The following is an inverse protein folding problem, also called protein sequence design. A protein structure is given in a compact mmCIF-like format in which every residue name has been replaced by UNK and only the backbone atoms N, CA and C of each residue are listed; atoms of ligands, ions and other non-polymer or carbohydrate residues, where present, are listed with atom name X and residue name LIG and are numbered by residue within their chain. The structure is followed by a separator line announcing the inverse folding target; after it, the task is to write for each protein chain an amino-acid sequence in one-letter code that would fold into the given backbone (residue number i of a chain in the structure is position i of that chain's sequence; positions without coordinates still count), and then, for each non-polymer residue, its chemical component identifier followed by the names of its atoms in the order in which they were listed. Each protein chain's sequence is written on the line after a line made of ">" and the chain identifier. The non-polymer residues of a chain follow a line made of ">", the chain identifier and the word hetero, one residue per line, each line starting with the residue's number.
data_IF_045190679359
#
_entry.id   IF_045190679359
#
_cell.length_a   1.000
_cell.length_b   1.000
_cell.length_c   1.000
_cell.angle_alpha   90.00
_cell.angle_beta   90.00
_cell.angle_gamma   90.00
#
_symmetry.space_group_name_H-M   'P 1'
#
loop_
_entity.id
_entity.type
_entity.pdbx_description
1 polymer ?
#
# COMPACT_ATOMS: atom_id res chain seq x y z
N UNK A 1 -13.81 -12.28 11.96
CA UNK A 1 -14.76 -13.08 12.32
C UNK A 1 -16.46 -12.95 12.24
N UNK A 2 -16.32 -11.70 12.67
CA UNK A 2 -17.79 -11.33 12.45
C UNK A 2 -18.84 -11.13 11.66
N UNK A 3 -18.17 -10.41 10.43
CA UNK A 3 -18.85 -10.75 9.22
C UNK A 3 -18.86 -11.86 8.59
N UNK A 4 -18.01 -12.97 8.71
CA UNK A 4 -18.40 -14.28 8.61
C UNK A 4 -19.13 -15.15 9.13
N UNK A 5 -19.51 -14.97 10.49
CA UNK A 5 -20.33 -15.51 10.88
C UNK A 5 -21.84 -15.33 10.68
N UNK A 6 -21.98 -13.42 10.67
CA UNK A 6 -23.19 -13.31 10.36
C UNK A 6 -23.35 -13.42 8.47
N UNK A 7 -22.62 -13.03 8.00
CA UNK A 7 -22.39 -14.14 6.42
C UNK A 7 -23.13 -15.48 6.13
N UNK A 8 -22.17 -16.24 7.32
CA UNK A 8 -22.40 -17.73 7.46
C UNK A 8 -23.86 -17.65 8.30
N UNK A 9 -24.28 -17.22 9.30
CA UNK A 9 -25.96 -16.93 9.85
C UNK A 9 -27.15 -17.11 8.42
N UNK A 10 -26.56 -15.51 7.68
CA UNK A 10 -27.52 -14.99 6.41
C UNK A 10 -27.44 -16.50 5.23
N UNK A 11 -26.56 -17.14 5.08
CA UNK A 11 -26.86 -18.25 4.52
C UNK A 11 -27.29 -19.52 4.92
N UNK A 12 -27.24 -20.01 5.83
CA UNK A 12 -27.79 -20.79 7.18
C UNK A 12 -29.08 -20.41 7.73
N UNK A 13 -29.78 -19.36 7.79
CA UNK A 13 -30.67 -18.90 7.35
C UNK A 13 -31.69 -18.66 6.34
N UNK A 14 -31.58 -18.41 5.63
CA UNK A 14 -31.67 -18.32 3.58
C UNK A 14 -31.85 -19.37 3.02
N UNK A 15 -32.09 -20.74 3.69
CA UNK A 15 -31.60 -22.18 3.08
C UNK A 15 -32.74 -23.35 4.21
N UNK A 16 -33.97 -22.79 4.79
CA UNK A 16 -34.56 -23.61 5.47
C UNK A 16 -36.02 -23.50 4.78
N UNK A 17 -36.87 -23.86 4.34
CA UNK A 17 -38.26 -24.32 4.09
C UNK A 17 -39.02 -24.31 5.58
N UNK A 18 -38.76 -23.68 6.40
CA UNK A 18 -39.05 -23.57 7.75
C UNK A 18 -39.90 -22.14 8.05
N UNK A 19 -39.76 -20.85 7.20
CA UNK A 19 -41.01 -19.80 7.28
C UNK A 19 -39.87 -19.18 8.37
N UNK A 20 -38.57 -19.26 8.36
CA UNK A 20 -38.01 -18.46 9.44
C UNK A 20 -37.02 -18.18 9.14
N UNK A 21 -36.46 -17.20 7.52
CA UNK A 21 -35.75 -16.65 6.70
C UNK A 21 -35.85 -15.07 7.71
N UNK A 22 -34.70 -14.29 8.24
CA UNK A 22 -34.91 -13.26 8.27
C UNK A 22 -34.42 -12.69 7.51
N UNK A 23 -36.36 -11.28 6.91
CA UNK A 23 -36.55 -11.01 5.77
C UNK A 23 -35.11 -10.55 5.23
N UNK A 24 -34.71 -10.69 4.43
CA UNK A 24 -33.12 -9.87 4.15
C UNK A 24 -33.53 -9.56 2.09
N UNK A 25 -33.51 -8.39 2.16
CA UNK A 25 -33.66 -7.82 0.53
C UNK A 25 -32.35 -7.81 0.66
N UNK A 26 -31.58 -7.63 -0.89
CA UNK A 26 -30.60 -6.78 -2.02
C UNK A 26 -30.56 -5.60 -2.15
N UNK A 27 -29.99 -4.78 -1.67
CA UNK A 27 -29.78 -3.29 -1.73
C UNK A 27 -28.67 -2.99 -2.70
N UNK A 28 -28.96 -2.13 -3.81
CA UNK A 28 -27.58 -2.16 -4.90
C UNK A 28 -26.67 -0.77 -4.36
N UNK A 29 -27.30 -0.34 -3.36
CA UNK A 29 -25.98 0.53 -2.77
C UNK A 29 -26.04 0.24 -1.31
N UNK A 30 -24.95 0.34 -0.64
CA UNK A 30 -24.69 0.50 0.92
C UNK A 30 -24.15 1.60 1.53
N UNK A 31 -25.51 2.27 2.26
CA UNK A 31 -25.45 3.73 2.91
C UNK A 31 -25.41 3.67 4.21
N UNK A 32 -24.09 2.73 4.68
CA UNK A 32 -24.08 2.31 5.94
C UNK A 32 -25.38 2.28 7.30
N UNK A 33 -26.79 2.08 7.12
CA UNK A 33 -27.53 2.12 7.77
C UNK A 33 -28.04 1.01 8.89
N UNK A 34 -28.35 1.11 9.66
CA UNK A 34 -28.53 0.39 10.95
C UNK A 34 -29.13 -1.19 10.77
N UNK A 35 -29.85 -1.18 9.45
CA UNK A 35 -30.58 -2.25 9.24
C UNK A 35 -30.03 -2.68 8.10
N UNK A 36 -28.59 -2.20 7.79
CA UNK A 36 -28.07 -3.07 6.84
C UNK A 36 -26.41 -3.68 6.87
N UNK A 37 -26.05 -4.72 6.22
CA UNK A 37 -24.73 -5.20 5.98
C UNK A 37 -23.92 -4.86 4.48
N UNK A 38 -23.01 -4.74 4.62
CA UNK A 38 -21.86 -4.44 3.09
C UNK A 38 -21.77 -5.50 2.39
N UNK A 39 -22.05 -6.19 1.35
CA UNK A 39 -21.60 -6.91 0.50
C UNK A 39 -20.64 -7.17 -0.16
N UNK A 40 -19.52 -7.80 -0.21
CA UNK A 40 -18.74 -8.11 -1.10
C UNK A 40 -18.89 -8.33 -2.48
N UNK A 41 -20.01 -8.44 -3.32
CA UNK A 41 -20.49 -8.19 -4.52
C UNK A 41 -20.51 -6.94 -4.55
N UNK A 42 -20.80 -6.27 -3.99
CA UNK A 42 -21.05 -4.31 -3.93
C UNK A 42 -22.97 -4.66 -3.71
N UNK A 43 -23.06 -3.65 -3.06
CA UNK A 43 -24.66 -3.18 -2.71
C UNK A 43 -24.54 -3.73 -1.18
N UNK A 44 -25.62 -4.03 -0.46
CA UNK A 44 -25.64 -4.00 0.69
C UNK A 44 -27.00 -5.44 1.21
N UNK A 45 -26.96 -5.80 2.28
CA UNK A 45 -28.11 -7.10 2.57
C UNK A 45 -28.84 -5.53 3.74
N UNK A 46 -29.80 -5.52 3.12
CA UNK A 46 -30.75 -5.09 3.85
C UNK A 46 -31.65 -5.59 4.51
N UNK A 47 -32.16 -5.35 5.78
CA UNK A 47 -32.94 -6.08 6.75
C UNK A 47 -34.37 -5.48 7.53
N UNK A 48 -35.01 -6.12 7.86
CA UNK A 48 -36.49 -4.83 8.28
C UNK A 48 -36.54 -4.59 9.25
N UNK A 49 -35.06 -5.01 10.27
CA UNK A 49 -35.31 -4.49 11.65
C UNK A 49 -33.78 -3.61 11.74
N UNK A 50 -33.62 -3.26 12.64
CA UNK A 50 -32.21 -2.36 12.94
C UNK A 50 -31.22 -3.85 13.39
N UNK A 51 -30.20 -4.14 13.36
CA UNK A 51 -29.29 -5.25 12.96
C UNK A 51 -28.13 -4.92 13.33
N UNK A 52 -27.35 -3.35 13.74
CA UNK A 52 -26.26 -3.01 14.05
C UNK A 52 -26.48 -1.23 15.21
N UNK A 53 -25.74 -1.47 15.96
CA UNK A 53 -26.00 -0.33 16.70
C UNK A 53 -26.34 0.78 16.50
N UNK A 54 -27.10 1.74 17.25
CA UNK A 54 -27.27 3.36 16.25
C UNK A 54 -26.11 4.27 16.68
N UNK A 55 -25.32 3.85 17.35
CA UNK A 55 -24.00 5.00 17.20
C UNK A 55 -23.32 4.41 16.19
N UNK A 56 -22.74 5.37 15.20
CA UNK A 56 -22.55 5.20 13.57
C UNK A 56 -21.52 4.56 13.53
N UNK A 57 -20.13 5.12 14.56
CA UNK A 57 -18.80 4.25 14.53
C UNK A 57 -18.59 2.86 14.73
N UNK A 58 -19.78 2.26 15.54
CA UNK A 58 -19.96 1.01 16.50
C UNK A 58 -20.98 0.31 15.20
N UNK A 59 -21.59 1.24 14.76
CA UNK A 59 -22.48 0.31 13.29
C UNK A 59 -21.10 0.07 12.69
N UNK A 60 -20.66 0.93 11.81
CA UNK A 60 -19.46 1.30 10.76
C UNK A 60 -18.46 -0.06 10.93
N UNK A 61 -17.98 0.14 12.39
CA UNK A 61 -16.83 -0.73 13.00
C UNK A 61 -17.21 -2.67 12.96
N UNK A 62 -19.21 -2.83 12.92
CA UNK A 62 -19.55 -3.84 13.51
C UNK A 62 -19.96 -4.75 11.71
N UNK A 63 -20.23 -3.68 11.07
CA UNK A 63 -20.48 -3.85 9.65
C UNK A 63 -19.70 -4.23 8.52
N UNK A 64 -18.47 -3.60 8.82
CA UNK A 64 -17.31 -3.60 7.49
C UNK A 64 -16.34 -4.17 8.98
N UNK A 65 -16.50 -4.95 9.62
CA UNK A 65 -15.00 -5.55 10.26
C UNK A 65 -14.02 -4.97 10.49
N UNK A 66 -14.05 -3.25 10.33
CA UNK A 66 -12.59 -2.86 10.73
C UNK A 66 -12.78 -2.60 12.42
N UNK A 67 -11.48 -2.82 13.13
CA UNK A 67 -11.80 -2.21 14.88
C UNK A 67 -12.03 -0.25 14.64
N UNK A 68 -12.72 -0.30 15.95
CA UNK A 68 -13.15 1.01 16.13
C UNK A 68 -12.08 1.87 16.43
N UNK A 69 -11.09 1.27 16.65
CA UNK A 69 -9.38 2.53 16.89
C UNK A 69 -9.25 2.74 15.08
N UNK A 70 -9.13 2.29 14.21
CA UNK A 70 -8.60 2.79 12.99
C UNK A 70 -9.72 3.69 12.48
N UNK A 71 -11.20 3.42 12.89
CA UNK A 71 -12.13 4.38 12.39
C UNK A 71 -11.88 5.07 12.85
N UNK A 72 -11.82 5.75 14.14
CA UNK A 72 -11.44 6.19 15.52
C UNK A 72 -9.97 7.70 14.72
N UNK A 73 -9.24 6.88 13.97
CA UNK A 73 -8.37 7.54 13.30
C UNK A 73 -8.54 8.27 12.20
N UNK A 74 -9.35 7.43 11.65
CA UNK A 74 -9.49 8.30 10.07
C UNK A 74 -10.35 9.25 10.27
N UNK A 75 -11.18 9.40 11.30
CA UNK A 75 -12.37 10.05 11.95
C UNK A 75 -11.90 11.60 12.13
N UNK A 76 -10.57 11.44 12.42
CA UNK A 76 -9.63 12.85 12.99
C UNK A 76 -9.18 13.57 11.61
N UNK A 77 -9.43 12.99 10.59
CA UNK A 77 -8.79 13.46 9.33
C UNK A 77 -9.39 13.56 8.44
N UNK A 78 -10.64 12.71 8.24
CA UNK A 78 -11.08 12.48 7.38
C UNK A 78 -12.65 12.68 7.69
N UNK A 79 -13.58 13.46 6.81
CA UNK A 79 -15.48 13.48 6.96
C UNK A 79 -15.81 12.53 7.37
N UNK A 80 -16.53 12.04 7.95
CA UNK A 80 -17.44 10.54 7.92
C UNK A 80 -18.01 9.83 7.06
N UNK A 81 -18.33 11.01 5.62
CA UNK A 81 -18.60 9.98 4.28
C UNK A 81 -17.52 9.70 3.82
N UNK A 82 -16.01 9.98 4.16
CA UNK A 82 -15.04 9.66 3.76
C UNK A 82 -14.11 8.39 4.22
N UNK A 83 -14.19 8.16 5.81
CA UNK A 83 -14.60 7.22 6.96
C UNK A 83 -15.06 6.08 5.99
N UNK A 84 -16.71 6.05 5.92
CA UNK A 84 -17.70 5.06 5.58
C UNK A 84 -16.76 4.36 4.02
N UNK A 85 -16.34 5.75 3.04
CA UNK A 85 -15.73 5.06 1.89
C UNK A 85 -14.31 4.55 1.86
N UNK A 86 -13.68 4.20 2.80
CA UNK A 86 -12.38 4.02 3.52
C UNK A 86 -12.38 2.80 3.77
N UNK A 87 -13.73 2.27 4.91
CA UNK A 87 -13.97 1.31 5.28
C UNK A 87 -14.76 0.33 3.96
N UNK A 88 -15.50 0.71 2.91
CA UNK A 88 -16.33 -0.14 2.34
C UNK A 88 -15.21 -0.19 1.23
N UNK A 89 -14.16 0.44 1.08
CA UNK A 89 -12.86 0.14 -0.19
C UNK A 89 -11.94 -1.35 0.49
N UNK A 90 -11.99 -1.01 1.85
CA UNK A 90 -11.47 -2.13 2.93
C UNK A 90 -12.12 -3.82 2.69
N UNK A 91 -13.60 -3.36 2.57
CA UNK A 91 -14.36 -5.03 1.74
C UNK A 91 -13.74 -5.43 0.42
N UNK A 92 -13.18 -4.48 -0.04
CA UNK A 92 -12.74 -4.89 -1.45
C UNK A 92 -12.52 -6.10 -1.66
N UNK A 93 -12.36 -7.42 -2.87
CA UNK A 93 -11.90 -8.14 -3.13
C UNK A 93 -10.25 -7.27 -3.72
N UNK A 94 -9.15 -7.52 -3.68
CA UNK A 94 -8.39 -6.49 -4.38
C UNK A 94 -7.35 -7.11 -5.88
N UNK A 95 -7.83 -6.35 -6.72
CA UNK A 95 -7.45 -7.29 -8.16
C UNK A 95 -5.90 -7.25 -8.14
N UNK A 96 -5.16 -8.35 -8.85
CA UNK A 96 -3.44 -8.24 -9.09
C UNK A 96 -3.74 -7.21 -10.20
N UNK A 97 -2.83 -6.08 -9.67
CA UNK A 97 -2.43 -5.35 -10.98
C UNK A 97 -0.83 -4.96 -11.22
N UNK A 98 -0.70 -5.47 -12.35
CA UNK A 98 0.99 -5.57 -12.96
C UNK A 98 1.33 -4.02 -13.05
N UNK A 99 2.51 -3.95 -12.71
CA UNK A 99 3.23 -2.44 -13.40
C UNK A 99 3.83 -3.05 -15.20
N UNK A 100 3.58 -2.41 -15.84
CA UNK A 100 4.32 -2.76 -16.94
C UNK A 100 4.37 -1.70 -17.98
N UNK A 101 5.00 -0.47 -17.20
CA UNK A 101 5.58 0.89 -17.37
C UNK A 101 6.93 0.85 -18.04
N UNK A 102 7.57 -0.51 -17.86
CA UNK A 102 8.95 -1.04 -18.47
C UNK A 102 8.68 -2.26 -19.36
N UNK A 103 7.75 -2.23 -20.00
CA UNK A 103 7.58 -3.57 -20.73
C UNK A 103 7.81 -3.40 -21.78
N UNK A 104 8.97 -3.97 -22.57
CA UNK A 104 9.46 -3.97 -23.57
C UNK A 104 9.02 -4.57 -24.65
N UNK A 105 7.88 -5.39 -24.73
CA UNK A 105 6.87 -6.29 -25.48
C UNK A 105 5.38 -6.19 -25.07
N UNK A 106 4.55 -6.37 -26.02
CA UNK A 106 3.16 -6.25 -25.64
C UNK A 106 2.87 -7.56 -24.99
N UNK A 107 1.75 -7.17 -24.02
CA UNK A 107 1.21 -7.86 -22.93
C UNK A 107 0.17 -8.81 -23.81
N UNK A 108 0.08 -10.53 -23.53
CA UNK A 108 -0.77 -10.95 -23.48
C UNK A 108 -2.20 -10.86 -23.61
N UNK A 109 -2.97 -10.84 -25.28
CA UNK A 109 -4.36 -10.35 -25.39
C UNK A 109 -5.11 -11.06 -24.75
N UNK A 110 -5.98 -10.49 -24.29
CA UNK A 110 -7.45 -11.16 -23.57
C UNK A 110 -7.17 -11.55 -22.23
N UNK A 111 -5.69 -11.76 -21.85
CA UNK A 111 -5.44 -11.91 -20.40
C UNK A 111 -5.22 -10.72 -19.56
N UNK A 112 -4.86 -9.48 -19.87
CA UNK A 112 -5.33 -8.26 -18.98
C UNK A 112 -6.14 -6.75 -19.82
N UNK A 113 -6.69 -6.05 -18.51
CA UNK A 113 -7.35 -4.94 -18.76
C UNK A 113 -6.36 -3.80 -18.56
N UNK A 114 -6.81 -2.64 -19.51
CA UNK A 114 -6.11 -1.54 -18.98
C UNK A 114 -6.26 -0.64 -17.22
N UNK A 115 -5.35 -0.69 -16.48
CA UNK A 115 -5.94 0.13 -15.65
C UNK A 115 -5.95 2.02 -15.75
N UNK A 116 -6.89 1.97 -14.90
CA UNK A 116 -6.93 4.04 -15.16
C UNK A 116 -5.56 4.82 -14.60
N UNK A 117 -4.34 4.10 -14.08
CA UNK A 117 -3.29 4.53 -14.07
C UNK A 117 -2.96 3.99 -15.07
N UNK A 118 -1.93 5.05 -16.14
CA UNK A 118 -1.21 4.55 -17.01
C UNK A 118 0.19 3.47 -16.27
N UNK A 119 0.60 3.00 -17.49
CA UNK A 119 1.91 1.68 -17.54
C UNK A 119 1.37 0.57 -16.49
N UNK A 120 0.10 0.50 -15.45
CA UNK A 120 -0.85 -0.68 -15.21
C UNK A 120 -1.91 -1.48 -15.95
N UNK A 121 -1.57 -2.56 -15.57
CA UNK A 121 -2.84 -3.34 -15.82
C UNK A 121 -3.32 -4.50 -15.27
N UNK A 122 -4.26 -4.44 -14.58
CA UNK A 122 -5.62 -5.99 -14.14
C UNK A 122 -5.23 -7.01 -15.02
N UNK A 123 -4.66 -8.01 -14.15
CA UNK A 123 -4.49 -8.98 -14.63
C UNK A 123 -6.25 -10.13 -14.55
N UNK A 124 -6.65 -10.79 -16.08
CA UNK A 124 -7.64 -11.33 -15.82
C UNK A 124 -7.27 -12.68 -16.43
N UNK A 125 -5.87 -13.15 -16.72
CA UNK A 125 -6.20 -14.72 -16.96
C UNK A 125 -5.83 -15.57 -15.82
N UNK A 126 -5.31 -16.62 -15.54
CA UNK A 126 -5.30 -17.62 -14.97
C UNK A 126 -4.11 -17.40 -14.15
N UNK A 127 -4.15 -18.15 -12.73
CA UNK A 127 -2.95 -17.73 -12.01
C UNK A 127 -1.62 -18.50 -12.33
N UNK A 128 -1.62 -19.77 -13.36
CA UNK A 128 -0.79 -20.22 -14.26
C UNK A 128 -0.45 -19.65 -15.01
N UNK A 129 -0.72 -18.73 -15.72
CA UNK A 129 -0.32 -17.97 -16.71
C UNK A 129 0.01 -16.82 -16.25
N UNK A 130 -0.24 -16.31 -14.93
CA UNK A 130 0.51 -15.05 -14.53
C UNK A 130 1.80 -15.55 -14.48
N UNK A 131 1.63 -16.61 -13.33
CA UNK A 131 3.31 -17.50 -12.79
C UNK A 131 4.38 -17.19 -14.18
N UNK A 132 4.13 -18.38 -14.73
CA UNK A 132 4.61 -18.38 -16.03
C UNK A 132 5.17 -17.25 -17.00
N UNK A 133 3.96 -15.97 -17.15
CA UNK A 133 4.56 -14.51 -17.46
C UNK A 133 5.34 -14.16 -16.55
N UNK A 134 5.56 -13.77 -15.18
CA UNK A 134 6.58 -13.69 -13.95
C UNK A 134 7.73 -13.71 -14.14
N UNK A 135 7.92 -15.59 -14.79
CA UNK A 135 9.34 -16.03 -14.53
C UNK A 135 9.80 -15.55 -16.13
N UNK A 136 8.87 -15.46 -16.70
CA UNK A 136 9.48 -15.27 -18.23
C UNK A 136 9.73 -13.99 -18.48
N UNK A 137 9.56 -12.98 -18.03
CA UNK A 137 9.34 -11.04 -18.02
C UNK A 137 10.10 -10.68 -17.05
N UNK A 138 10.93 -10.27 -16.58
CA UNK A 138 11.42 -9.12 -15.91
C UNK A 138 11.25 -7.92 -15.86
N UNK A 139 10.63 -7.67 -16.77
CA UNK A 139 10.27 -6.25 -17.14
C UNK A 139 8.75 -6.38 -16.73
N UNK A 140 8.03 -7.04 -16.54
CA UNK A 140 6.62 -6.67 -16.04
C UNK A 140 6.73 -7.70 -14.34
N UNK A 141 5.83 -6.96 -13.27
CA UNK A 141 5.94 -7.65 -11.70
C UNK A 141 4.03 -6.94 -11.60
N UNK A 142 3.89 -7.76 -10.64
CA UNK A 142 2.69 -7.09 -9.61
C UNK A 142 2.84 -6.10 -8.96
N UNK A 143 2.53 -5.21 -8.98
CA UNK A 143 2.91 -4.14 -7.67
C UNK A 143 1.46 -3.22 -8.47
N UNK A 144 0.62 -2.51 -6.96
CA UNK A 144 -0.17 -1.41 -7.25
C UNK A 144 0.43 0.01 -7.63
N UNK A 145 -0.43 0.66 -8.16
CA UNK A 145 -0.21 2.04 -8.54
C UNK A 145 0.12 3.06 -7.43
N UNK A 146 -0.38 2.59 -6.50
CA UNK A 146 -0.25 3.72 -5.09
C UNK A 146 1.19 2.77 -4.48
N UNK A 147 1.76 1.49 -4.52
CA UNK A 147 2.98 1.45 -4.25
C UNK A 147 4.26 1.90 -5.12
N UNK A 148 3.71 1.56 -6.67
CA UNK A 148 4.70 2.60 -7.72
C UNK A 148 4.94 3.83 -7.73
N UNK A 149 3.93 4.92 -7.34
CA UNK A 149 4.07 6.08 -7.08
C UNK A 149 5.17 7.16 -7.11
N UNK A 150 5.84 6.25 -5.66
CA UNK A 150 7.04 6.71 -5.25
C UNK A 150 8.06 6.99 -5.97
N UNK A 151 8.37 5.59 -6.32
CA UNK A 151 9.94 5.85 -7.96
C UNK A 151 9.00 6.32 -8.92
N UNK A 152 8.25 6.35 -9.39
CA UNK A 152 7.80 6.95 -10.58
C UNK A 152 7.55 8.47 -10.22
N UNK A 153 7.30 9.42 -9.05
CA UNK A 153 7.79 10.75 -8.66
C UNK A 153 8.77 11.23 -9.18
N UNK A 154 9.96 10.19 -9.28
CA UNK A 154 11.27 10.61 -9.15
C UNK A 154 11.64 10.02 -10.75
N UNK A 155 10.95 9.86 -11.74
CA UNK A 155 11.91 8.84 -12.78
C UNK A 155 12.49 9.71 -13.72
N UNK A 156 12.34 11.44 -12.92
CA UNK A 156 13.03 12.79 -14.05
C UNK A 156 14.36 12.69 -13.27
N UNK A 157 14.53 12.11 -12.27
CA UNK A 157 15.72 12.35 -11.49
C UNK A 157 17.23 11.23 -12.34
N UNK A 158 18.33 11.67 -12.14
CA UNK A 158 19.66 10.59 -13.00
C UNK A 158 20.97 10.48 -11.87
N UNK A 159 20.17 9.48 -10.86
CA UNK A 159 20.84 9.45 -9.42
C UNK A 159 22.44 8.25 -10.29
N UNK A 160 23.45 7.84 -9.79
CA UNK A 160 24.64 7.54 -9.97
C UNK A 160 24.77 6.06 -8.89
N UNK A 161 24.36 6.70 -7.53
CA UNK A 161 23.99 5.60 -6.45
C UNK A 161 22.67 5.81 -6.03
N UNK A 162 21.71 4.68 -5.93
CA UNK A 162 20.75 4.72 -5.36
C UNK A 162 20.31 3.40 -4.33
N UNK A 163 20.48 3.76 -3.46
CA UNK A 163 19.88 2.51 -2.03
C UNK A 163 18.23 2.96 -1.26
N UNK A 164 17.83 1.37 -1.38
CA UNK A 164 16.48 0.87 -1.05
C UNK A 164 17.34 0.86 0.78
N UNK A 165 17.12 1.17 1.27
CA UNK A 165 17.42 0.52 3.01
C UNK A 165 16.22 0.05 3.32
N UNK A 166 14.62 -0.59 2.90
CA UNK A 166 14.02 -0.92 3.45
C UNK A 166 13.02 -1.79 2.13
N UNK A 167 14.12 -2.50 1.56
CA UNK A 167 13.59 -3.37 0.16
C UNK A 167 12.29 -4.48 0.81
N UNK A 168 12.22 -4.96 1.48
CA UNK A 168 11.17 -6.41 1.72
C UNK A 168 11.44 -6.76 1.19
N UNK A 169 10.64 -7.19 0.23
CA UNK A 169 10.29 -8.50 -1.10
C UNK A 169 11.33 -7.78 -2.16
N UNK A 170 11.25 -6.79 -2.46
CA UNK A 170 12.12 -6.11 -3.99
C UNK A 170 11.20 -5.63 -4.74
N UNK A 171 10.05 -5.64 -4.44
CA UNK A 171 8.98 -4.92 -5.43
C UNK A 171 9.86 -3.20 -5.82
N UNK A 172 9.41 -2.76 -4.82
CA UNK A 172 9.99 -1.15 -5.25
C UNK A 172 11.54 -1.22 -5.76
N UNK A 173 12.60 -1.82 -5.37
CA UNK A 173 13.66 -2.34 -5.91
C UNK A 173 14.04 -2.50 -6.92
N UNK A 174 13.14 -3.44 -7.65
CA UNK A 174 13.02 -3.70 -8.91
C UNK A 174 12.50 -2.43 -9.74
N UNK A 175 11.65 -1.89 -9.58
CA UNK A 175 11.38 -0.26 -9.81
C UNK A 175 12.82 0.69 -10.13
N UNK A 176 13.59 0.30 -9.11
CA UNK A 176 14.37 1.54 -8.85
C UNK A 176 15.57 0.86 -10.19
N UNK A 177 15.75 0.09 -9.90
CA UNK A 177 16.78 -0.86 -10.91
C UNK A 177 16.18 -0.56 -12.88
N UNK A 178 14.78 -0.60 -13.20
CA UNK A 178 13.95 -0.66 -14.19
C UNK A 178 14.22 1.23 -14.30
N UNK A 179 13.42 1.98 -13.38
CA UNK A 179 13.83 3.65 -14.06
C UNK A 179 15.24 3.83 -14.32
N UNK A 180 15.78 3.64 -13.09
CA UNK A 180 17.65 3.68 -13.26
C UNK A 180 18.35 2.83 -13.39
N UNK A 181 18.23 2.69 -15.00
CA UNK A 181 18.91 1.43 -15.51
C UNK A 181 20.68 1.70 -15.52
N UNK A 182 21.47 2.88 -15.36
CA UNK A 182 22.79 3.01 -15.52
C UNK A 182 23.37 3.43 -13.99
N UNK A 183 22.50 3.41 -12.39
CA UNK A 183 22.45 3.43 -11.53
C UNK A 183 23.11 2.07 -10.68
N UNK A 184 24.47 2.27 -10.09
CA UNK A 184 24.17 1.28 -8.96
C UNK A 184 23.38 1.16 -7.75
N UNK A 185 22.58 0.08 -8.12
CA UNK A 185 21.16 0.14 -6.79
C UNK A 185 21.97 -1.26 -6.07
N UNK A 186 21.91 -0.35 -4.74
CA UNK A 186 22.04 -1.21 -3.73
C UNK A 186 20.72 -1.32 -3.00
N UNK A 187 20.31 -2.29 -2.60
CA UNK A 187 19.11 -2.60 -1.51
C UNK A 187 19.54 -3.92 -0.49
N UNK A 188 18.92 -3.58 0.55
CA UNK A 188 19.15 -4.03 1.96
C UNK A 188 17.71 -4.12 2.81
N UNK A 189 17.56 -5.25 4.07
CA UNK A 189 16.28 -5.30 4.65
C UNK A 189 17.18 -5.57 6.32
N UNK A 190 16.43 -5.14 7.59
CA UNK A 190 17.15 -5.60 8.70
C UNK A 190 16.23 -6.97 9.06
N UNK A 191 15.42 -7.13 8.60
CA UNK A 191 14.79 -8.66 8.62
C UNK A 191 15.40 -9.76 7.82
N UNK A 192 15.79 -10.49 8.28
CA UNK A 192 17.10 -11.78 7.48
C UNK A 192 15.91 -12.48 6.97
N UNK A 193 14.62 -12.64 7.12
CA UNK A 193 13.88 -13.47 6.40
C UNK A 193 13.77 -12.78 4.59
N UNK A 194 13.34 -11.56 5.02
CA UNK A 194 12.89 -10.96 3.96
C UNK A 194 14.23 -10.31 2.87
N UNK A 195 15.52 -10.77 3.78
CA UNK A 195 16.81 -10.06 3.11
C UNK A 195 16.97 -11.24 2.34
N UNK A 196 16.68 -12.86 2.62
CA UNK A 196 16.34 -13.67 1.73
C UNK A 196 15.90 -14.05 1.06
N UNK A 197 14.62 -13.10 0.82
CA UNK A 197 13.81 -13.29 -0.48
C UNK A 197 14.16 -12.24 -1.08
N UNK A 198 14.34 -11.49 -0.66
CA UNK A 198 15.17 -10.13 -1.61
C UNK A 198 16.61 -10.61 -2.71
N UNK A 199 17.10 -11.15 -1.95
CA UNK A 199 18.92 -12.08 -2.73
C UNK A 199 18.22 -12.66 -3.68
N UNK A 200 17.03 -13.44 -3.40
CA UNK A 200 16.43 -14.61 -4.36
C UNK A 200 15.62 -13.69 -5.43
N UNK A 201 14.86 -13.43 -5.25
CA UNK A 201 14.29 -11.82 -6.49
C UNK A 201 15.10 -11.02 -7.15
N UNK A 202 16.31 -10.39 -6.38
CA UNK A 202 17.20 -9.91 -7.03
C UNK A 202 18.32 -10.40 -7.82
N UNK A 203 18.35 -11.83 -7.75
CA UNK A 203 19.27 -12.80 -8.61
C UNK A 203 19.34 -12.25 -10.32
N UNK A 204 20.76 -12.02 -10.84
CA UNK A 204 20.85 -11.84 -12.29
C UNK A 204 20.36 -10.31 -12.89
N UNK A 205 19.90 -9.27 -11.70
CA UNK A 205 18.93 -8.15 -12.09
C UNK A 205 20.48 -7.16 -12.05
N UNK A 206 21.12 -7.25 -11.29
CA UNK A 206 22.14 -6.04 -11.54
C UNK A 206 22.18 -5.23 -10.42
N UNK A 207 21.03 -5.53 -9.26
CA UNK A 207 20.57 -4.97 -7.93
C UNK A 207 21.93 -5.63 -6.92
N UNK A 208 22.87 -4.87 -6.49
CA UNK A 208 23.43 -4.96 -5.20
C UNK A 208 22.67 -5.54 -3.82
N UNK A 209 22.76 -6.57 -3.29
CA UNK A 209 21.73 -6.80 -2.38
C UNK A 209 23.12 -7.54 -0.85
N UNK A 210 22.93 -6.26 -0.05
CA UNK A 210 23.75 -6.54 1.13
C UNK A 210 22.93 -6.47 2.48
N UNK A 211 24.11 -7.26 3.27
CA UNK A 211 23.44 -7.31 4.70
C UNK A 211 23.40 -5.94 5.92
N UNK A 212 22.35 -5.62 6.10
CA UNK A 212 22.19 -4.26 6.64
C UNK A 212 23.60 -3.32 7.34
N UNK A 213 23.99 -4.07 7.94
CA UNK A 213 25.43 -3.53 8.81
C UNK A 213 26.50 -2.91 7.66
N UNK A 214 26.31 -3.27 6.77
CA UNK A 214 27.84 -3.18 5.27
C UNK A 214 26.94 -2.09 4.71
N UNK A 215 25.46 -1.48 4.89
CA UNK A 215 24.98 -0.04 4.40
C UNK A 215 25.81 0.93 4.40
N UNK A 216 26.57 0.98 5.73
CA UNK A 216 27.36 1.63 6.35
C UNK A 216 28.50 2.04 5.13
N UNK A 217 28.87 1.30 4.80
CA UNK A 217 29.81 1.74 3.72
C UNK A 217 29.46 2.22 2.35
N UNK A 218 28.70 2.87 2.33
CA UNK A 218 28.01 3.68 1.31
C UNK A 218 27.64 5.23 2.18
N UNK A 219 28.73 5.62 3.16
CA UNK A 219 28.18 6.94 3.75
C UNK A 219 28.68 7.70 3.19
N UNK A 220 27.95 8.73 2.82
CA UNK A 220 28.55 9.91 1.81
C UNK A 220 28.21 9.87 0.11
N UNK A 221 27.80 8.69 -0.49
CA UNK A 221 28.31 8.50 -1.75
C UNK A 221 26.57 8.23 -1.91
N UNK A 222 25.70 8.06 -1.67
CA UNK A 222 24.05 7.81 -2.16
C UNK A 222 23.48 9.03 -2.85
N UNK A 223 23.19 9.11 -3.89
CA UNK A 223 22.61 10.11 -4.86
C UNK A 223 21.25 10.22 -4.32
N UNK A 224 20.56 9.25 -4.26
CA UNK A 224 18.91 8.62 -3.94
C UNK A 224 18.82 7.50 -2.85
N UNK A 225 18.15 7.71 -1.61
CA UNK A 225 17.86 7.00 -0.45
C UNK A 225 16.27 6.65 -0.75
N UNK A 226 15.83 5.36 -1.29
CA UNK A 226 14.49 5.21 -0.62
C UNK A 226 14.29 4.57 0.58
N UNK A 227 13.36 5.40 1.18
CA UNK A 227 12.75 4.66 2.53
C UNK A 227 11.27 4.10 2.39
N UNK A 228 10.75 2.81 2.10
CA UNK A 228 9.84 2.15 2.23
C UNK A 228 9.57 1.79 3.68
N UNK A 229 8.92 2.54 4.56
CA UNK A 229 9.59 2.40 5.97
C UNK A 229 8.33 1.39 6.63
N UNK A 230 8.53 0.42 7.55
CA UNK A 230 7.19 -0.09 8.25
C UNK A 230 6.59 0.82 8.85
N UNK A 231 5.18 0.82 8.70
CA UNK A 231 3.80 1.77 9.00
C UNK A 231 2.52 0.97 9.21
N UNK A 232 1.58 1.30 9.73
CA UNK A 232 0.50 0.78 10.03
C UNK A 232 -0.11 0.24 9.26
N UNK A 233 0.21 0.27 7.71
CA UNK A 233 -0.70 -0.16 6.51
C UNK A 233 -2.29 -0.18 6.87
N UNK A 234 -2.77 1.34 7.39
CA UNK A 234 -3.75 1.45 7.10
C UNK A 234 -4.34 2.17 5.70
N UNK A 235 -3.40 2.18 4.60
CA UNK A 235 -3.88 2.59 3.26
C UNK A 235 -4.45 1.07 2.45
N UNK A 236 -3.98 -0.21 2.65
CA UNK A 236 -3.88 -1.24 2.08
C UNK A 236 -4.68 -2.50 2.59
N UNK A 237 -5.77 -1.82 3.69
CA UNK A 237 -6.88 -2.68 4.93
C UNK A 237 -7.37 -3.93 4.01
N UNK A 238 -7.26 -3.62 2.45
CA UNK A 238 -7.79 -5.17 1.28
C UNK A 238 -6.71 -5.89 1.34
N UNK A 239 -6.06 -5.67 1.36
CA UNK A 239 -4.72 -6.39 0.67
C UNK A 239 -4.29 -7.11 2.22
N UNK A 240 -4.14 -6.41 3.80
CA UNK A 240 -3.67 -6.96 4.70
C UNK A 240 -5.01 -6.78 5.35
N UNK A 241 -5.43 -8.23 5.60
CA UNK A 241 -6.85 -8.27 6.34
C UNK A 241 -6.30 -8.18 7.90
N UNK A 242 -5.14 -8.74 8.16
CA UNK A 242 -4.65 -8.84 9.81
C UNK A 242 -4.89 -7.58 9.95
N UNK A 243 -4.15 -6.44 9.33
CA UNK A 243 -4.15 -5.01 9.80
C UNK A 243 -5.23 -4.29 10.55
N UNK A 244 -6.44 -4.56 10.08
CA UNK A 244 -7.68 -3.86 10.89
C UNK A 244 -7.86 -4.26 12.34
N UNK A 245 -7.26 -5.44 12.69
CA UNK A 245 -7.33 -5.87 14.06
C UNK A 245 -5.90 -5.40 14.69
N UNK A 246 -4.75 -5.13 14.46
CA UNK A 246 -3.71 -5.02 14.89
C UNK A 246 -3.23 -3.82 14.84
N UNK A 247 -3.88 -2.55 15.08
CA UNK A 247 -3.81 -0.90 15.03
C UNK A 247 -4.20 -0.68 16.84
N UNK A 248 -3.27 -0.03 17.31
CA UNK A 248 -3.69 0.39 18.67
C UNK A 248 -2.33 1.81 18.82
N UNK A 249 -3.00 2.47 19.46
CA UNK A 249 -2.37 3.82 19.95
C UNK A 249 -0.60 3.54 20.02
N UNK A 250 -0.38 3.06 20.90
CA UNK A 250 1.21 2.83 21.27
C UNK A 250 1.68 2.20 20.47
N UNK A 251 1.30 1.11 19.33
CA UNK A 251 1.86 0.53 18.18
C UNK A 251 1.81 1.42 17.30
N UNK A 252 1.17 3.02 17.04
CA UNK A 252 1.14 3.90 16.51
C UNK A 252 2.56 4.70 16.69
N UNK A 253 2.54 5.02 17.90
CA UNK A 253 3.78 5.90 18.31
C UNK A 253 4.83 5.50 18.37
N UNK A 254 4.83 3.86 18.51
CA UNK A 254 6.17 3.56 18.45
C UNK A 254 6.63 3.25 16.65
N UNK A 255 5.57 3.28 15.81
CA UNK A 255 5.96 3.36 14.72
C UNK A 255 6.26 4.58 13.72
N UNK A 256 5.55 5.73 14.63
CA UNK A 256 6.16 7.04 14.19
C UNK A 256 7.79 7.10 14.83
N UNK A 257 8.03 6.64 16.02
CA UNK A 257 9.07 6.84 16.52
C UNK A 257 10.71 6.36 15.85
N UNK A 258 10.13 5.06 15.07
CA UNK A 258 10.71 3.72 14.27
C UNK A 258 11.10 4.64 12.76
N UNK A 259 9.89 5.47 12.19
CA UNK A 259 10.41 6.03 11.08
C UNK A 259 10.92 7.17 11.48
N UNK A 260 10.85 8.10 12.38
CA UNK A 260 12.38 8.99 12.57
C UNK A 260 13.74 8.23 12.63
N UNK A 261 13.56 7.57 12.93
CA UNK A 261 15.44 6.70 13.18
C UNK A 261 15.41 6.28 12.13
N UNK A 262 14.51 5.65 11.36
CA UNK A 262 15.19 5.36 9.55
C UNK A 262 15.86 6.45 9.37
N UNK A 263 14.64 7.92 8.97
CA UNK A 263 15.19 8.92 8.22
C UNK A 263 16.53 9.28 9.36
N UNK A 264 16.34 9.73 10.60
CA UNK A 264 17.87 9.93 10.84
C UNK A 264 19.11 9.27 10.63
N UNK A 265 19.13 7.70 10.30
CA UNK A 265 20.04 6.66 9.98
C UNK A 265 20.24 6.58 8.72
N UNK A 266 19.34 7.06 7.90
CA UNK A 266 19.97 7.42 6.20
C UNK A 266 20.31 8.44 5.91
N UNK A 267 20.35 9.45 6.81
CA UNK A 267 20.74 10.55 6.24
C UNK A 267 22.42 10.83 6.09
N UNK A 268 23.50 9.66 6.89
CA UNK A 268 25.17 9.41 6.26
C UNK A 268 25.60 9.28 5.10
N UNK A 269 24.21 8.27 5.19
CA UNK A 269 24.59 7.63 3.53
C UNK A 269 24.21 9.17 2.27
N UNK A 270 23.56 9.87 2.43
CA UNK A 270 23.99 10.43 1.63
C UNK A 270 24.63 11.23 0.83
N UNK A 271 25.29 11.78 -0.16
CA UNK A 271 26.09 12.26 -0.88
C UNK A 271 25.93 13.90 -0.59
N UNK A 272 27.18 14.45 0.07
CA UNK A 272 27.69 16.14 0.43
C UNK A 272 27.67 16.70 -0.12
N UNK A 273 27.22 17.78 -0.74
CA UNK A 273 27.59 19.07 -1.38
C UNK A 273 29.07 19.02 -1.08
N UNK A 274 29.86 18.89 -2.70
CA UNK A 274 31.17 19.01 -2.58
C UNK A 274 31.63 19.36 -4.60
N UNK A 275 32.26 20.17 -4.77
CA UNK A 275 32.61 19.98 -5.94
C UNK A 275 32.18 20.42 -7.26
N UNK A 276 30.47 20.87 -6.87
CA UNK A 276 29.61 21.16 -7.53
C UNK A 276 28.41 19.59 -8.31
N UNK A 277 28.47 19.24 -7.13
CA UNK A 277 27.32 17.77 -7.15
C UNK A 277 26.49 18.17 -6.10
N UNK A 278 25.35 18.19 -6.61
CA UNK A 278 23.83 18.19 -5.60
C UNK A 278 24.34 17.25 -4.83
N UNK A 279 23.39 17.65 -3.55
CA UNK A 279 23.15 16.62 -2.17
C UNK A 279 21.92 15.79 -2.45
N UNK A 280 22.51 14.24 -2.20
CA UNK A 280 21.53 13.15 -2.23
C UNK A 280 20.55 13.74 -1.43
N UNK A 281 19.45 12.74 -1.79
CA UNK A 281 17.99 13.27 -1.44
C UNK A 281 17.49 11.90 -1.22
N UNK A 282 16.76 11.97 0.22
CA UNK A 282 15.71 11.13 0.78
C UNK A 282 14.19 10.38 0.05
N UNK A 283 13.84 9.72 -0.76
CA UNK A 283 12.41 9.64 -1.03
C UNK A 283 12.01 8.98 0.09
N UNK A 284 10.91 9.36 0.98
CA UNK A 284 10.28 8.70 1.63
C UNK A 284 8.72 7.95 1.41
N UNK A 285 8.55 6.84 1.74
CA UNK A 285 7.48 6.30 1.63
C UNK A 285 6.94 5.60 2.61
N UNK A 286 5.57 5.19 2.46
CA UNK A 286 4.45 4.73 3.30
C UNK A 286 2.88 4.31 2.85
N UNK A 287 2.62 3.24 2.85
CA UNK A 287 0.87 2.68 2.88
C UNK A 287 0.37 3.17 3.87
N UNK A 288 0.22 4.04 4.79
CA UNK A 288 -0.74 4.73 5.77
C UNK A 288 -1.48 5.65 5.30
N UNK A 289 -2.34 5.53 5.97
CA UNK A 289 -3.40 6.98 5.44
C UNK A 289 -3.00 8.13 7.16
N UNK A 290 -2.39 7.99 7.91
CA UNK A 290 -2.07 8.79 9.33
C UNK A 290 -1.09 9.57 9.31
N UNK A 291 -1.42 10.97 9.03
CA UNK A 291 -0.46 12.24 8.80
C UNK A 291 0.80 11.69 9.79
N UNK A 292 0.43 11.37 11.02
CA UNK A 292 1.79 11.31 11.91
C UNK A 292 2.93 10.32 11.36
N UNK A 293 2.34 9.39 10.72
CA UNK A 293 3.22 8.18 9.83
C UNK A 293 3.73 9.18 8.67
N UNK A 294 3.03 10.18 7.84
CA UNK A 294 3.21 10.98 6.43
C UNK A 294 3.83 12.12 7.03
N UNK A 295 2.95 13.26 6.66
CA UNK A 295 3.37 14.80 6.50
C UNK A 295 4.21 15.31 7.82
N UNK A 296 3.91 14.65 9.12
CA UNK A 296 4.43 14.41 10.02
C UNK A 296 6.03 14.53 10.40
N UNK A 297 6.52 12.93 10.10
CA UNK A 297 7.32 12.97 9.52
C UNK A 297 8.50 13.75 8.37
N UNK A 298 7.90 14.05 7.45
CA UNK A 298 8.47 15.13 6.79
C UNK A 298 8.68 16.32 7.23
N UNK A 299 7.58 17.16 8.07
CA UNK A 299 8.12 18.15 8.69
C UNK A 299 8.81 17.90 9.52
N UNK A 300 8.92 16.63 10.40
CA UNK A 300 9.93 16.68 11.37
C UNK A 300 11.47 16.49 10.57
N UNK A 301 11.54 15.79 9.46
CA UNK A 301 12.57 16.11 8.88
C UNK A 301 13.54 17.20 8.55
N UNK A 302 12.34 17.83 7.92
CA UNK A 302 12.50 19.42 7.39
C UNK A 302 12.91 20.39 8.72
N UNK A 303 12.64 20.32 9.46
CA UNK A 303 12.62 20.93 10.86
C UNK A 303 13.94 20.51 11.41
N UNK A 304 14.30 19.48 11.80
CA UNK A 304 15.46 18.90 12.11
C UNK A 304 16.59 18.69 11.47
N UNK A 305 16.79 18.37 10.72
CA UNK A 305 17.28 17.90 9.04
C UNK A 305 17.64 18.54 8.11
N UNK A 306 17.78 20.02 8.04
CA UNK A 306 17.54 20.47 7.11
C UNK A 306 17.55 20.45 5.82
N UNK A 307 16.70 19.93 5.68
CA UNK A 307 15.89 18.85 4.25
C UNK A 307 14.91 19.97 3.65
N UNK A 308 14.25 20.30 2.96
CA UNK A 308 13.01 21.05 1.43
C UNK A 308 12.38 19.30 1.65
N UNK A 309 11.01 19.84 1.54
CA UNK A 309 10.16 18.95 1.01
C UNK A 309 10.28 19.53 -0.78
N UNK A 310 10.86 18.31 -1.63
CA UNK A 310 11.01 18.92 -3.24
C UNK A 310 9.69 18.78 -3.35
N UNK A 311 8.88 16.98 -3.77
CA UNK A 311 7.94 16.87 -3.71
C UNK A 311 6.96 16.14 -2.78
N UNK A 312 5.92 16.03 -2.69
CA UNK A 312 4.88 15.68 -2.00
C UNK A 312 3.53 15.01 -2.95
N UNK A 313 3.32 13.71 -2.24
CA UNK A 313 2.03 13.45 -2.73
C UNK A 313 1.62 12.07 -2.16
N UNK A 314 0.36 12.44 -1.89
CA UNK A 314 -1.05 11.25 -0.85
C UNK A 314 -1.98 10.89 -2.42
N UNK A 315 -2.12 9.60 -2.32
CA UNK A 315 -3.16 8.89 -2.82
C UNK A 315 -3.93 8.18 -1.37
N UNK A 316 -5.35 8.52 -1.36
CA UNK A 316 -6.78 7.48 -0.67
C UNK A 316 -6.48 6.65 -2.23
N UNK A 317 -7.42 5.54 -0.84
CA UNK A 317 -7.54 4.17 -1.90
C UNK A 317 -8.57 4.28 -2.32
N UNK A 318 -8.88 4.10 -3.75
CA UNK A 318 -10.24 4.15 -4.81
C UNK A 318 -10.67 2.43 -5.09
N UNK A 319 -11.81 2.50 -5.69
CA UNK A 319 -12.34 1.34 -5.96
C UNK A 319 -13.18 0.86 -4.51
N UNK A 320 -13.91 -0.20 -4.45
CA UNK A 320 -14.92 -0.57 -3.58
C UNK A 320 -15.25 -2.45 -4.34
N UNK A 321 -15.91 -2.85 -3.24
CA UNK A 321 -16.72 -4.10 -3.80
C UNK A 321 -18.01 -3.84 -4.55
N UNK A 322 -18.32 -4.61 -6.19
CA UNK A 322 -19.09 -4.69 -7.06
C UNK A 322 -18.09 -3.24 -7.96
N UNK A 323 -17.14 -2.79 -7.60
CA UNK A 323 -16.57 -1.62 -8.80
C UNK A 323 -15.33 -2.00 -10.17
N UNK A 324 -15.30 -1.38 -10.43
CA UNK A 324 -14.21 -1.97 -11.99
C UNK A 324 -12.87 -2.02 -11.15
N UNK A 325 -12.42 -3.29 -11.31
CA UNK A 325 -10.99 -3.97 -11.12
C UNK A 325 -10.07 -2.88 -11.64
N UNK A 326 -10.14 -2.49 -12.59
CA UNK A 326 -9.54 -1.48 -13.75
C UNK A 326 -9.26 -0.02 -12.91
N UNK A 327 -10.33 0.74 -11.65
CA UNK A 327 -9.78 1.79 -11.26
C UNK A 327 -9.21 1.87 -9.39
N UNK A 328 -9.35 0.18 -9.44
CA UNK A 328 -8.97 0.08 -8.18
C UNK A 328 -7.29 0.75 -7.91
N UNK A 329 -7.13 1.05 -6.64
CA UNK A 329 -5.55 1.58 -6.08
C UNK A 329 -5.89 1.68 -4.27
N UNK A 330 -4.34 0.79 -3.82
CA UNK A 330 -4.43 1.07 -2.61
C UNK A 330 -4.47 2.58 -1.89
N UNK A 331 -3.87 2.84 -0.80
CA UNK A 331 -3.28 4.20 -0.29
C UNK A 331 -2.24 3.91 0.22
N UNK A 332 -1.14 5.56 -0.48
CA UNK A 332 0.05 5.48 0.16
C UNK A 332 0.39 6.96 -0.05
N UNK A 333 1.42 7.12 0.59
CA UNK A 333 2.30 8.66 0.56
C UNK A 333 3.72 8.83 -0.05
N UNK A 334 3.98 9.76 -0.21
CA UNK A 334 5.66 9.32 -0.81
C UNK A 334 6.06 11.09 -0.78
N UNK A 335 7.34 11.04 -0.32
CA UNK A 335 8.28 12.60 -0.28
C UNK A 335 9.50 12.51 -0.68
N UNK A 336 10.00 13.45 -1.84
CA UNK A 336 10.77 13.69 -2.03
C UNK A 336 11.68 14.71 -0.92
N UNK A 337 12.37 14.41 -0.47
CA UNK A 337 13.48 15.12 0.70
C UNK A 337 14.86 15.60 0.07
N UNK A 338 14.90 17.08 -0.42
CA UNK A 338 16.33 17.26 -0.74
C UNK A 338 17.33 18.79 0.11
#
# INVERSE_FOLDING_TARGET
>A
LCNAVLRGLVRTLGGDDSGNAFPSEKRPTWNAGWNEVPSSEGGAIGFKVDVLPKDPMTALSYGTSHAIEILRLWSKHFPLAEVKRLAWHGLAVPPVILNTAHAESALPEGSVAAHAVPGHHVWTGSHDDLARLLEERSDVWVQDPASSLAVSSVADLRPKVVVDACAGMGTKTRQLRATFPEARVVATDIDAVRLGALKDAMKGTGVEVVEYPKLQELAGQADLVLLDVPCSNTGVLARRLEARYRFDRARSERLVSMQKQIIADAIPLLRHSGGGVARGAILYSTCSLDPAENQEQVRWAAKWHMFKVAREHTRTPQGGPGEAATSYTDGSYAALLS
#
